data_IF_603928709309
#
_entry.id   IF_603928709309
#
_cell.length_a   1.000
_cell.length_b   1.000
_cell.length_c   1.000
_cell.angle_alpha   90.00
_cell.angle_beta   90.00
_cell.angle_gamma   90.00
#
_symmetry.space_group_name_H-M   'P 1'
#
loop_
_entity.id
_entity.type
_entity.pdbx_description
1 polymer ?
#
# COMPACT_ATOMS: atom_id res chain seq x y z
N UNK A 1 -10.07 2.76 -4.49
CA UNK A 1 -11.05 3.18 -3.60
C UNK A 1 -10.92 4.80 -4.19
N UNK A 2 -12.72 5.15 -4.01
CA UNK A 2 -13.24 5.91 -4.77
C UNK A 2 -12.84 7.68 -4.08
N UNK A 3 -12.69 8.86 -4.61
CA UNK A 3 -12.66 9.81 -4.49
C UNK A 3 -13.48 10.68 -3.15
N UNK A 4 -14.50 9.79 -3.13
CA UNK A 4 -15.45 10.29 -2.13
C UNK A 4 -15.25 9.76 -0.90
N UNK A 5 -15.49 8.37 -1.14
CA UNK A 5 -14.32 7.20 0.06
C UNK A 5 -13.18 8.36 0.76
N UNK A 6 -12.18 8.14 0.29
CA UNK A 6 -11.14 8.86 0.89
C UNK A 6 -12.05 10.46 1.65
N UNK A 7 -12.60 10.99 1.34
CA UNK A 7 -13.07 12.35 1.88
C UNK A 7 -13.80 12.21 2.73
N UNK A 8 -14.26 10.89 2.65
CA UNK A 8 -15.04 10.10 3.36
C UNK A 8 -14.61 10.48 4.92
N UNK A 9 -13.19 9.83 4.80
CA UNK A 9 -12.29 9.06 5.89
C UNK A 9 -10.88 9.94 6.06
N UNK A 10 -10.97 10.65 5.91
CA UNK A 10 -9.15 11.16 5.90
C UNK A 10 -9.76 12.86 5.38
N UNK A 11 -8.98 13.77 5.86
CA UNK A 11 -8.96 15.61 5.63
C UNK A 11 -8.42 15.07 4.22
N UNK A 12 -9.13 16.66 4.22
CA UNK A 12 -8.75 17.02 2.37
C UNK A 12 -6.95 16.51 2.11
N UNK A 13 -6.89 15.77 1.26
CA UNK A 13 -5.20 15.47 0.71
C UNK A 13 -4.32 16.43 1.41
N UNK A 14 -3.39 16.23 2.00
CA UNK A 14 -2.17 17.11 2.45
C UNK A 14 -1.52 16.78 1.42
N UNK A 15 0.03 17.86 1.21
CA UNK A 15 1.05 17.43 0.64
C UNK A 15 1.27 16.73 -0.54
N UNK A 16 0.21 17.34 -1.82
CA UNK A 16 -0.25 16.61 -2.83
C UNK A 16 1.25 17.43 -3.68
N UNK A 17 2.55 16.50 -3.93
CA UNK A 17 3.49 16.53 -4.75
C UNK A 17 4.10 15.67 -5.57
N UNK A 18 4.20 15.87 -6.27
CA UNK A 18 5.59 15.42 -7.52
C UNK A 18 7.02 14.65 -6.84
N UNK A 19 6.84 13.45 -7.01
CA UNK A 19 8.11 12.69 -6.06
C UNK A 19 8.78 11.82 -7.23
N UNK A 20 10.59 11.85 -7.17
CA UNK A 20 11.09 11.24 -8.06
C UNK A 20 11.51 10.04 -6.98
N UNK A 21 10.95 8.28 -6.42
CA UNK A 21 11.64 7.52 -5.47
C UNK A 21 13.12 7.40 -6.44
N UNK A 22 13.72 6.26 -5.29
CA UNK A 22 14.68 5.74 -6.16
C UNK A 22 14.99 5.14 -6.94
N UNK A 23 15.84 4.71 -7.95
CA UNK A 23 15.44 4.21 -9.33
C UNK A 23 14.33 4.98 -10.12
N UNK A 24 14.24 6.01 -9.86
CA UNK A 24 14.18 7.09 -10.95
C UNK A 24 12.17 6.94 -11.46
N UNK A 25 11.75 6.10 -10.23
CA UNK A 25 10.06 6.37 -10.37
C UNK A 25 9.55 7.41 -10.14
N UNK A 26 9.00 7.90 -10.98
CA UNK A 26 8.13 9.53 -11.07
C UNK A 26 6.85 8.91 -10.54
N UNK A 27 6.79 9.49 -9.07
CA UNK A 27 5.35 9.56 -8.28
C UNK A 27 4.30 10.76 -7.95
N UNK A 28 3.22 10.75 -7.80
CA UNK A 28 2.41 11.68 -6.79
C UNK A 28 2.54 11.03 -5.59
N UNK A 29 3.18 11.55 -4.44
CA UNK A 29 3.04 11.59 -2.65
C UNK A 29 1.27 12.40 -2.32
N UNK A 30 1.17 11.54 -1.58
CA UNK A 30 -0.21 12.06 -0.95
C UNK A 30 0.20 11.58 0.78
N UNK A 31 -0.54 12.56 1.52
CA UNK A 31 -0.51 12.32 2.85
C UNK A 31 -2.02 12.30 3.44
N UNK A 32 -2.26 11.49 3.84
CA UNK A 32 -3.62 11.11 4.11
C UNK A 32 -3.59 10.82 5.99
N UNK A 33 -4.32 11.92 6.57
CA UNK A 33 -4.69 12.23 8.10
C UNK A 33 -6.04 11.75 7.90
N UNK A 34 -6.25 11.22 8.81
CA UNK A 34 -7.43 10.53 9.44
C UNK A 34 -8.61 11.11 10.12
N UNK A 35 -9.62 11.29 9.71
CA UNK A 35 -10.52 12.21 10.07
C UNK A 35 -11.00 11.74 11.70
N UNK A 36 -11.25 10.48 11.84
CA UNK A 36 -11.80 9.89 12.93
C UNK A 36 -10.58 9.13 13.73
N UNK A 37 -10.66 8.47 14.65
CA UNK A 37 -9.93 7.77 15.42
C UNK A 37 -9.59 7.00 14.48
N UNK A 38 -7.82 6.94 14.34
CA UNK A 38 -7.15 5.43 13.87
C UNK A 38 -6.36 5.07 14.58
N UNK A 39 -5.88 3.71 14.11
CA UNK A 39 -4.60 3.22 15.05
C UNK A 39 -3.27 3.95 14.94
N UNK A 40 -3.45 4.90 13.33
CA UNK A 40 -2.27 5.37 13.23
C UNK A 40 -2.45 6.71 12.93
N UNK A 41 -1.37 8.24 12.77
CA UNK A 41 -1.54 9.18 13.30
C UNK A 41 -1.41 9.68 11.54
N UNK A 42 -1.09 9.12 10.61
CA UNK A 42 -1.16 9.42 9.34
C UNK A 42 -0.60 8.49 8.14
N UNK A 43 -0.99 8.50 7.08
CA UNK A 43 -0.33 7.77 6.12
C UNK A 43 0.27 8.70 5.46
N UNK A 44 1.77 7.96 4.55
CA UNK A 44 1.71 8.53 3.45
C UNK A 44 1.49 7.20 2.07
N UNK A 45 1.74 7.96 0.43
CA UNK A 45 1.17 6.89 -0.78
C UNK A 45 1.92 7.61 -1.49
N UNK A 46 2.91 6.68 -2.34
CA UNK A 46 3.36 7.17 -3.50
C UNK A 46 2.90 6.20 -4.62
N UNK A 47 2.12 7.02 -5.45
CA UNK A 47 0.84 6.38 -6.72
C UNK A 47 1.99 6.97 -7.60
N UNK A 48 2.20 5.92 -8.46
CA UNK A 48 2.87 6.30 -10.16
C UNK A 48 2.33 6.41 -11.47
N UNK A 49 2.40 6.60 -12.15
CA UNK A 49 1.84 6.97 -13.07
C UNK A 49 0.63 6.14 -13.61
N UNK A 50 0.94 4.80 -13.20
CA UNK A 50 -0.22 4.06 -13.54
C UNK A 50 -1.55 4.17 -12.52
N UNK A 51 -1.18 4.68 -11.85
CA UNK A 51 -2.09 4.57 -10.37
C UNK A 51 -2.04 3.30 -9.57
N UNK A 52 -1.03 3.06 -9.60
CA UNK A 52 -0.51 2.13 -8.70
C UNK A 52 0.50 2.80 -7.10
N UNK A 53 -0.15 2.11 -5.86
CA UNK A 53 0.93 2.49 -5.25
C UNK A 53 2.17 1.72 -5.03
N UNK A 54 2.96 1.99 -5.22
CA UNK A 54 4.78 1.69 -5.25
C UNK A 54 5.48 2.07 -3.89
N UNK A 55 5.31 2.72 -3.25
CA UNK A 55 5.69 2.97 -1.58
C UNK A 55 4.20 3.14 -0.78
N UNK A 56 3.98 3.28 0.27
CA UNK A 56 3.61 3.50 1.46
C UNK A 56 4.27 3.67 2.71
N UNK A 57 4.06 4.49 3.35
CA UNK A 57 4.40 4.46 5.31
C UNK A 57 3.20 4.80 5.84
N UNK A 58 3.61 4.60 7.06
CA UNK A 58 2.25 4.40 8.09
C UNK A 58 3.05 5.02 9.29
N UNK A 59 2.39 5.91 9.91
CA UNK A 59 3.61 6.88 10.92
C UNK A 59 2.00 6.68 12.40
N UNK A 60 2.67 5.97 13.08
CA UNK A 60 2.04 5.48 14.60
C UNK A 60 1.90 7.03 15.50
N UNK A 61 1.00 6.43 16.29
CA UNK A 61 0.85 7.87 17.59
C UNK A 61 2.09 8.21 17.70
N UNK A 62 2.99 7.43 18.50
CA UNK A 62 3.85 7.32 18.85
C UNK A 62 5.30 7.65 17.67
N UNK A 63 4.97 8.64 16.92
CA UNK A 63 6.06 8.63 15.82
C UNK A 63 6.61 8.00 15.14
N UNK A 64 6.83 6.49 15.28
CA UNK A 64 7.20 5.56 15.27
C UNK A 64 6.44 5.21 13.70
N UNK A 65 7.31 4.68 12.73
CA UNK A 65 7.03 4.91 11.21
C UNK A 65 7.43 3.29 10.25
N UNK A 66 6.49 2.71 9.92
CA UNK A 66 6.77 0.91 9.06
C UNK A 66 6.88 1.79 7.72
N UNK A 67 7.86 1.86 6.77
CA UNK A 67 8.34 2.16 4.94
C UNK A 67 8.10 0.71 4.38
N UNK A 68 6.92 0.62 3.24
CA UNK A 68 6.60 -0.62 2.60
C UNK A 68 6.92 -0.05 1.07
N UNK A 69 7.80 -0.63 0.64
CA UNK A 69 8.48 -0.40 -1.19
C UNK A 69 8.22 -1.53 -1.65
N UNK A 70 7.00 -1.30 -2.83
CA UNK A 70 7.28 -2.81 -3.59
C UNK A 70 8.60 -2.42 -4.75
N UNK A 71 9.08 -3.22 -5.44
CA UNK A 71 10.65 -3.28 -6.14
C UNK A 71 9.98 -4.62 -7.03
N UNK A 72 10.73 -4.67 -8.56
CA UNK A 72 10.45 -5.42 -9.27
C UNK A 72 8.98 -5.83 -9.91
N UNK A 73 8.13 -5.21 -9.40
CA UNK A 73 6.76 -5.47 -10.19
C UNK A 73 6.37 -5.23 -11.41
N UNK A 74 5.92 -6.49 -11.66
CA UNK A 74 5.08 -7.09 -12.93
C UNK A 74 3.79 -6.53 -12.81
N UNK A 75 3.51 -5.73 -13.15
CA UNK A 75 1.85 -5.25 -13.75
C UNK A 75 0.92 -6.16 -15.18
N UNK A 76 0.18 -6.53 -14.55
CA UNK A 76 -0.85 -6.94 -15.75
C UNK A 76 -0.34 -8.29 -15.69
N UNK A 77 0.88 -9.42 -15.16
CA UNK A 77 1.37 -10.80 -15.23
C UNK A 77 -0.08 -11.74 -15.57
N UNK A 78 0.27 -12.65 -16.44
CA UNK A 78 -1.22 -13.61 -16.21
C UNK A 78 -0.57 -14.68 -15.39
N UNK A 79 -1.93 -14.78 -14.74
CA UNK A 79 -0.93 -15.70 -13.04
C UNK A 79 -2.02 -17.01 -13.59
N UNK A 80 -1.80 -18.27 -13.67
CA UNK A 80 -2.56 -19.40 -13.49
C UNK A 80 -3.16 -19.64 -12.10
N UNK A 81 -4.77 -20.34 -12.31
CA UNK A 81 -4.77 -20.41 -10.95
C UNK A 81 -4.43 -21.67 -10.37
N UNK A 82 -3.99 -22.37 -10.59
CA UNK A 82 -2.86 -23.39 -10.54
C UNK A 82 -2.02 -23.01 -9.56
N UNK A 83 -1.07 -21.18 -9.68
CA UNK A 83 -0.14 -21.25 -8.69
C UNK A 83 -1.03 -20.65 -6.76
N UNK A 84 -1.81 -20.87 -6.65
CA UNK A 84 -2.92 -20.78 -5.65
C UNK A 84 -2.81 -21.80 -5.07
N UNK A 85 -2.42 -23.04 -5.46
CA UNK A 85 -2.78 -24.45 -4.96
C UNK A 85 -1.79 -24.67 -3.83
N UNK A 86 -1.45 -24.61 -2.67
CA UNK A 86 -1.21 -24.95 -1.29
C UNK A 86 -0.57 -26.30 -1.78
N UNK A 87 0.96 -26.49 -1.96
CA UNK A 87 1.44 -27.61 -2.40
C UNK A 87 2.28 -27.73 -1.25
N UNK A 88 1.30 -29.08 -0.52
CA UNK A 88 1.86 -29.17 1.05
C UNK A 88 2.22 -30.83 1.14
N UNK A 89 3.66 -30.97 1.26
CA UNK A 89 4.73 -32.34 0.98
C UNK A 89 3.53 -32.99 2.11
N UNK A 90 3.98 -34.34 2.10
CA UNK A 90 3.64 -35.67 2.59
C UNK A 90 3.56 -35.83 3.81
N UNK A 91 4.36 -35.59 4.50
CA UNK A 91 4.61 -34.86 6.38
C UNK A 91 3.67 -33.84 6.61
N UNK A 92 3.15 -32.92 6.13
CA UNK A 92 2.54 -31.82 6.79
C UNK A 92 1.09 -32.18 7.21
N UNK A 93 1.12 -32.27 7.98
CA UNK A 93 -0.30 -32.95 9.28
C UNK A 93 -1.42 -31.60 8.86
N UNK A 94 -2.29 -31.23 8.04
CA UNK A 94 -3.10 -30.56 7.85
C UNK A 94 -4.23 -30.20 9.06
N UNK A 95 -4.28 -29.41 9.92
CA UNK A 95 -5.17 -28.95 11.02
C UNK A 95 -6.79 -27.92 10.18
N UNK A 96 -7.70 -28.40 10.28
CA UNK A 96 -8.77 -27.94 10.25
C UNK A 96 -9.64 -27.31 11.60
N UNK A 97 -9.47 -25.79 11.47
CA UNK A 97 -10.76 -24.90 12.77
C UNK A 97 -11.67 -25.29 12.27
#
# INVERSE_FOLDING_TARGET
>A
MSRQQLEARFQPLQDVREETLWGGISTIHLKLVPKSNASFKYAEIWVDSSGMPVQTKIVEKNDDATTMRLTGMEKNARISGDEFNVKLDSNVRIVKG
#
